data_IF_347665238559
#
_entry.id   IF_347665238559
#
_cell.length_a   1.000
_cell.length_b   1.000
_cell.length_c   1.000
_cell.angle_alpha   90.00
_cell.angle_beta   90.00
_cell.angle_gamma   90.00
#
_symmetry.space_group_name_H-M   'P 1'
#
loop_
_entity.id
_entity.type
_entity.pdbx_description
1 polymer ?
#
# COMPACT_ATOMS: atom_id res chain seq x y z
N UNK A 1 0.03 24.25 0.76
CA UNK A 1 -0.46 22.72 0.42
C UNK A 1 0.06 21.72 0.27
N UNK A 2 -0.19 20.72 0.23
CA UNK A 2 0.53 19.64 0.18
C UNK A 2 0.96 19.00 -1.06
N UNK A 3 1.61 18.49 -1.54
CA UNK A 3 1.49 17.93 -3.39
C UNK A 3 -0.05 17.38 -3.35
N UNK A 4 -0.06 16.32 -2.18
CA UNK A 4 -1.38 15.95 -2.49
C UNK A 4 -3.16 16.63 -2.88
N UNK A 5 -2.76 17.80 -1.94
CA UNK A 5 -3.85 18.81 -1.84
C UNK A 5 -3.70 19.51 -2.96
N UNK A 6 -2.37 20.08 -3.73
CA UNK A 6 -2.24 20.67 -5.08
C UNK A 6 -2.44 19.16 -5.99
N UNK A 7 -2.68 18.14 -6.50
CA UNK A 7 -2.99 17.09 -7.24
C UNK A 7 -4.56 17.22 -6.95
N UNK A 8 -5.58 16.87 -5.87
CA UNK A 8 -6.32 17.00 -5.67
C UNK A 8 -7.54 18.09 -5.81
N UNK A 9 -6.83 19.14 -6.00
CA UNK A 9 -7.43 20.52 -6.27
C UNK A 9 -7.31 20.56 -7.76
N UNK A 10 -6.41 20.44 -8.72
CA UNK A 10 -6.59 20.15 -9.74
C UNK A 10 -7.17 19.14 -10.84
N UNK A 11 -7.23 18.04 -9.72
CA UNK A 11 -8.01 17.24 -10.09
C UNK A 11 -10.13 17.51 -9.93
N UNK A 12 -9.78 18.49 -8.98
CA UNK A 12 -11.50 18.70 -8.84
C UNK A 12 -11.81 20.49 -9.99
N UNK A 13 -10.55 20.88 -10.51
CA UNK A 13 -10.92 21.58 -11.15
C UNK A 13 -11.01 21.21 -12.49
N UNK A 14 -10.69 20.16 -12.97
CA UNK A 14 -10.65 19.69 -14.24
C UNK A 14 -12.18 18.09 -14.40
N UNK A 15 -12.31 18.14 -12.91
CA UNK A 15 -13.30 16.97 -12.74
C UNK A 15 -14.26 17.50 -13.56
N UNK A 16 -15.96 16.70 -13.98
CA UNK A 16 -16.91 17.52 -14.62
C UNK A 16 -17.77 17.11 -13.03
N UNK A 17 -18.03 15.94 -12.68
CA UNK A 17 -18.67 15.60 -11.55
C UNK A 17 -18.01 15.13 -10.32
N UNK A 18 -17.13 13.82 -10.31
CA UNK A 18 -16.33 13.74 -9.42
C UNK A 18 -15.04 13.22 -9.26
N UNK A 19 -14.25 13.37 -8.36
CA UNK A 19 -13.00 12.65 -8.54
C UNK A 19 -13.44 11.63 -7.56
N UNK A 20 -12.39 10.35 -8.16
CA UNK A 20 -12.45 9.11 -7.30
C UNK A 20 -11.37 8.28 -6.99
N UNK A 21 -10.79 8.25 -5.86
CA UNK A 21 -9.37 7.75 -5.72
C UNK A 21 -9.85 6.31 -4.79
N UNK A 22 -9.06 5.39 -5.45
CA UNK A 22 -8.54 4.15 -4.97
C UNK A 22 -7.60 3.68 -4.88
N UNK A 23 -6.93 3.29 -3.29
CA UNK A 23 -5.81 2.60 -3.04
C UNK A 23 -5.68 1.57 -2.35
N UNK A 24 -4.52 0.75 -1.96
CA UNK A 24 -4.44 -0.06 -1.37
C UNK A 24 -4.68 0.04 0.42
N UNK A 25 -5.49 -0.62 0.97
CA UNK A 25 -5.79 -0.54 2.81
C UNK A 25 -5.82 -1.53 3.02
N UNK A 26 -4.97 -2.00 4.07
CA UNK A 26 -4.98 -2.24 5.50
C UNK A 26 -4.90 -2.38 6.77
N UNK A 27 -6.57 -3.55 6.82
CA UNK A 27 -6.84 -2.92 8.45
C UNK A 27 -6.14 -3.65 9.52
N UNK A 28 -5.25 -2.96 9.51
CA UNK A 28 -3.41 -3.29 10.87
C UNK A 28 -4.29 -3.86 12.49
N UNK A 29 -5.79 -3.64 12.61
CA UNK A 29 -5.95 -4.58 14.03
C UNK A 29 -6.62 -6.27 13.41
N UNK A 30 -6.69 -6.41 12.27
CA UNK A 30 -7.02 -7.86 11.52
C UNK A 30 -5.02 -8.02 11.22
N UNK A 31 -4.55 -9.51 11.97
CA UNK A 31 -3.55 -9.66 11.70
C UNK A 31 -3.07 -10.06 10.66
N UNK A 32 -3.34 -10.88 9.59
CA UNK A 32 -3.01 -11.23 8.56
C UNK A 32 -3.02 -9.91 7.27
N UNK A 33 -4.16 -8.68 7.57
CA UNK A 33 -3.99 -7.90 7.20
C UNK A 33 -2.45 -7.03 7.41
N UNK A 34 -2.08 -7.08 8.90
CA UNK A 34 -0.56 -5.97 9.42
C UNK A 34 0.42 -7.01 8.74
N UNK A 35 0.01 -8.16 8.59
CA UNK A 35 1.47 -9.41 7.73
C UNK A 35 1.54 -8.78 6.30
N UNK A 36 0.52 -8.35 5.77
CA UNK A 36 0.00 -8.12 4.61
C UNK A 36 0.54 -6.57 4.57
N UNK A 37 0.16 -5.47 4.97
CA UNK A 37 1.06 -4.05 5.06
C UNK A 37 2.55 -4.30 5.01
N UNK A 38 3.07 -5.26 6.21
CA UNK A 38 4.76 -5.50 6.29
C UNK A 38 5.10 -5.92 5.09
N UNK A 39 4.53 -7.22 4.36
CA UNK A 39 4.89 -7.85 3.13
C UNK A 39 4.82 -6.80 2.16
N UNK A 40 3.73 -6.26 1.70
CA UNK A 40 4.07 -4.83 0.65
C UNK A 40 4.58 -4.10 0.73
N UNK A 41 5.10 -2.84 2.01
CA UNK A 41 6.69 -2.29 2.45
C UNK A 41 7.45 -3.02 2.36
N UNK A 42 7.70 -3.63 2.16
CA UNK A 42 9.25 -4.70 1.72
C UNK A 42 9.42 -4.93 0.50
N UNK A 43 7.82 -5.43 -0.46
CA UNK A 43 8.27 -5.28 -1.81
C UNK A 43 8.29 -3.62 -2.48
N UNK A 44 7.75 -2.61 -1.43
CA UNK A 44 7.76 -1.19 -2.04
C UNK A 44 9.64 -0.73 -2.30
N UNK A 45 10.10 -1.57 -0.78
CA UNK A 45 11.39 -1.07 -0.59
C UNK A 45 12.29 -1.95 -1.47
N UNK A 46 12.18 -3.14 -2.00
CA UNK A 46 12.46 -3.67 -2.92
C UNK A 46 12.74 -2.90 -4.19
N UNK A 47 11.39 -2.58 -4.42
CA UNK A 47 10.99 -2.20 -5.98
C UNK A 47 11.64 -0.43 -6.06
N UNK A 48 11.66 0.60 -5.05
CA UNK A 48 12.74 0.87 -4.60
C UNK A 48 13.91 1.32 -4.92
N UNK A 49 14.31 0.25 -4.71
CA UNK A 49 16.18 -0.24 -5.15
C UNK A 49 16.04 -0.85 -6.57
N UNK A 50 15.56 -0.82 -7.29
CA UNK A 50 15.59 -0.76 -8.45
C UNK A 50 14.55 0.18 -9.35
N UNK A 51 14.87 1.52 -9.07
CA UNK A 51 14.24 2.88 -9.14
C UNK A 51 12.58 3.10 -9.51
N UNK A 52 11.67 1.90 -9.08
CA UNK A 52 10.53 2.51 -9.31
C UNK A 52 9.92 2.82 -8.04
N UNK A 53 9.27 3.89 -8.59
CA UNK A 53 8.55 5.01 -7.47
C UNK A 53 6.99 4.39 -7.07
N UNK A 54 7.63 3.79 -5.68
CA UNK A 54 5.87 3.75 -4.99
C UNK A 54 5.98 4.57 -4.06
N UNK A 55 4.42 5.20 -3.87
CA UNK A 55 4.26 6.07 -2.96
C UNK A 55 3.71 5.05 -1.77
N UNK A 56 3.54 5.23 -0.73
CA UNK A 56 2.70 4.74 0.51
C UNK A 56 1.37 4.96 0.02
N UNK A 57 0.55 4.64 0.64
CA UNK A 57 -0.91 4.43 0.59
C UNK A 57 -0.98 5.86 1.94
N UNK A 58 -1.90 6.92 0.89
CA UNK A 58 -1.94 7.94 0.90
C UNK A 58 -3.43 7.68 2.40
N UNK A 59 -3.18 8.09 3.53
CA UNK A 59 -4.75 8.31 4.47
C UNK A 59 -5.76 9.25 4.41
N UNK A 60 -6.83 8.23 4.12
CA UNK A 60 -8.33 8.89 3.96
C UNK A 60 -8.39 10.33 4.67
N UNK A 61 -7.90 10.83 6.23
CA UNK A 61 -8.52 11.77 6.40
C UNK A 61 -7.05 13.24 5.74
N UNK A 62 -6.03 12.73 5.69
CA UNK A 62 -5.46 13.19 4.49
C UNK A 62 -6.23 13.70 2.95
N UNK A 63 -6.64 13.06 2.33
CA UNK A 63 -7.34 13.39 1.32
C UNK A 63 -8.38 14.32 1.58
N UNK A 64 -9.37 13.48 2.33
CA UNK A 64 -10.78 14.76 3.15
C UNK A 64 -10.06 15.95 3.46
N UNK A 65 -8.93 16.17 4.48
CA UNK A 65 -8.67 17.29 5.02
C UNK A 65 -8.22 18.15 3.77
N UNK A 66 -7.69 17.77 2.57
CA UNK A 66 -7.06 18.62 1.71
C UNK A 66 -8.11 19.24 0.61
N UNK A 67 -9.50 18.24 0.65
CA UNK A 67 -10.93 18.86 0.06
C UNK A 67 -11.35 20.30 0.53
N UNK A 68 -11.57 21.00 -0.48
CA UNK A 68 -11.72 22.60 0.22
C UNK A 68 -13.13 22.49 -0.46
N UNK A 69 -13.72 21.80 -0.07
CA UNK A 69 -15.18 22.05 -0.72
C UNK A 69 -15.88 20.26 -1.33
N UNK A 70 -17.14 20.38 -1.45
CA UNK A 70 -17.88 19.59 -2.10
C UNK A 70 -18.20 18.19 -1.29
N UNK A 71 -19.12 17.28 -1.12
CA UNK A 71 -19.52 16.21 -0.12
C UNK A 71 -18.12 14.97 -0.80
N UNK A 72 -17.63 14.77 0.91
CA UNK A 72 -16.40 13.49 0.56
C UNK A 72 -17.36 12.29 1.08
N UNK A 73 -17.27 11.35 0.58
CA UNK A 73 -17.39 9.88 0.87
C UNK A 73 -16.22 9.24 1.07
N UNK A 74 -16.05 8.05 2.05
CA UNK A 74 -14.91 7.13 2.11
C UNK A 74 -15.23 5.99 2.57
N UNK A 75 -14.78 4.88 1.83
CA UNK A 75 -15.37 3.49 1.91
C UNK A 75 -14.56 2.61 2.03
N UNK A 76 -13.92 1.72 2.94
CA UNK A 76 -13.25 0.86 3.44
C UNK A 76 -13.93 -0.53 2.67
N UNK A 77 -12.92 -1.20 1.99
CA UNK A 77 -13.86 -2.52 0.98
C UNK A 77 -12.87 -3.29 1.35
N UNK A 78 -13.21 -4.35 2.41
CA UNK A 78 -11.93 -5.75 2.52
C UNK A 78 -12.68 -6.33 2.14
N UNK A 79 -11.95 -7.50 1.98
CA UNK A 79 -11.84 -8.70 1.20
C UNK A 79 -10.53 -9.33 1.76
N UNK A 80 -10.83 -10.59 2.50
CA UNK A 80 -10.21 -11.45 2.98
C UNK A 80 -9.59 -12.57 2.17
N UNK A 81 -9.50 -12.40 0.93
CA UNK A 81 -8.42 -13.18 0.09
C UNK A 81 -7.57 -13.67 0.56
N UNK A 82 -6.87 -15.17 0.90
CA UNK A 82 -6.17 -15.70 1.45
C UNK A 82 -4.94 -15.72 0.37
N UNK A 83 -3.83 -15.49 0.66
CA UNK A 83 -2.65 -15.57 -0.02
C UNK A 83 -2.14 -17.25 0.06
N UNK A 84 -1.53 -17.48 -1.22
CA UNK A 84 -1.36 -18.85 -0.99
C UNK A 84 0.09 -19.02 -0.62
N UNK A 85 1.26 -20.12 -0.28
CA UNK A 85 2.23 -20.14 -0.17
C UNK A 85 3.25 -19.80 -1.49
N UNK A 86 3.11 -20.14 -2.44
CA UNK A 86 3.08 -19.96 -3.79
C UNK A 86 3.46 -18.51 -4.22
N UNK A 87 1.88 -18.06 -4.12
CA UNK A 87 2.20 -16.27 -4.42
C UNK A 87 2.81 -15.74 -3.37
N UNK A 88 3.24 -15.99 -2.23
CA UNK A 88 4.19 -15.68 -1.26
C UNK A 88 5.83 -15.37 -1.92
N UNK A 89 6.24 -17.03 -2.42
CA UNK A 89 7.38 -17.21 -2.79
C UNK A 89 7.72 -16.74 -3.87
N UNK A 90 6.59 -16.69 -4.84
CA UNK A 90 7.01 -16.12 -6.14
C UNK A 90 7.39 -14.73 -6.25
N UNK A 91 6.48 -13.71 -5.49
CA UNK A 91 7.00 -12.43 -4.97
C UNK A 91 8.24 -12.42 -3.95
N UNK A 92 8.32 -12.89 -3.26
CA UNK A 92 9.48 -12.89 -2.14
C UNK A 92 11.05 -13.55 -3.12
N UNK A 93 11.07 -14.10 -4.19
CA UNK A 93 12.27 -14.50 -5.25
C UNK A 93 12.34 -13.65 -5.88
N UNK A 94 11.76 -12.08 -6.58
CA UNK A 94 12.16 -11.33 -6.98
C UNK A 94 13.56 -10.49 -6.13
N UNK A 95 13.55 -10.74 -4.57
CA UNK A 95 14.72 -10.19 -3.81
C UNK A 95 15.84 -10.87 -4.43
N UNK A 96 16.10 -11.71 -5.00
CA UNK A 96 16.84 -13.12 -5.52
C UNK A 96 18.51 -12.16 -6.23
N UNK A 97 17.95 -11.31 -7.47
CA UNK A 97 19.15 -10.22 -8.18
C UNK A 97 19.33 -9.55 -6.90
N UNK A 98 18.94 -8.88 -6.12
CA UNK A 98 19.19 -7.74 -5.33
C UNK A 98 20.00 -8.18 -3.91
N UNK A 99 20.13 -9.18 -3.74
CA UNK A 99 21.00 -9.89 -2.23
C UNK A 99 22.27 -9.36 -2.03
N UNK A 100 23.02 -9.46 -3.10
CA UNK A 100 24.48 -8.91 -3.04
C UNK A 100 24.83 -6.99 -3.04
N UNK A 101 23.85 -6.72 -3.48
CA UNK A 101 23.21 -5.00 -3.25
C UNK A 101 24.09 -4.34 -1.72
N UNK A 102 25.00 -3.61 -1.58
CA UNK A 102 24.97 -3.34 -0.59
C UNK A 102 24.11 -2.23 0.47
N UNK A 103 23.04 -1.77 -0.21
CA UNK A 103 21.80 -1.63 0.22
C UNK A 103 20.90 -2.65 1.04
N UNK A 104 20.94 -3.42 -0.18
CA UNK A 104 20.00 -4.38 0.20
C UNK A 104 20.26 -5.05 1.62
N UNK A 105 21.76 -5.22 1.47
CA UNK A 105 22.46 -5.71 3.38
C UNK A 105 21.79 -4.83 4.01
N UNK A 106 22.32 -3.20 4.23
CA UNK A 106 21.84 -2.24 4.84
C UNK A 106 20.83 -2.26 5.28
N UNK A 107 19.85 -2.37 4.51
CA UNK A 107 18.49 -2.63 5.13
C UNK A 107 18.00 -3.42 5.65
N UNK A 108 18.34 -4.89 6.25
CA UNK A 108 18.22 -5.52 6.72
C UNK A 108 17.25 -7.06 5.77
N UNK A 109 17.24 -6.59 4.51
CA UNK A 109 16.21 -7.10 3.56
C UNK A 109 15.84 -8.64 4.08
N UNK A 110 16.76 -9.01 4.10
CA UNK A 110 16.82 -10.90 4.90
C UNK A 110 15.90 -11.21 5.78
N UNK A 111 16.23 -10.48 6.78
CA UNK A 111 15.92 -10.71 8.13
C UNK A 111 14.71 -10.27 8.44
N UNK A 112 14.14 -8.77 7.69
CA UNK A 112 12.88 -8.49 7.59
C UNK A 112 11.74 -9.71 6.79
N UNK A 113 12.42 -9.95 5.80
CA UNK A 113 12.07 -11.36 4.74
C UNK A 113 11.23 -12.66 5.84
N UNK A 114 12.46 -12.85 6.14
CA UNK A 114 12.62 -13.78 7.35
C UNK A 114 11.50 -13.65 8.50
N UNK A 115 11.53 -12.81 9.40
CA UNK A 115 10.12 -12.37 9.81
C UNK A 115 8.97 -12.04 9.70
N UNK A 116 8.87 -12.05 8.22
CA UNK A 116 7.35 -11.78 7.51
C UNK A 116 7.11 -13.18 7.51
N UNK A 117 7.96 -13.91 6.92
CA UNK A 117 7.89 -15.94 6.34
C UNK A 117 7.12 -16.55 7.57
N UNK A 118 7.63 -16.07 8.61
CA UNK A 118 7.52 -16.62 10.18
C UNK A 118 6.25 -16.18 10.66
N UNK A 119 5.97 -14.60 10.35
CA UNK A 119 4.31 -14.69 10.61
C UNK A 119 3.13 -14.74 9.89
N UNK A 120 3.77 -15.01 8.41
CA UNK A 120 2.80 -15.69 7.38
C UNK A 120 2.32 -17.05 7.70
N UNK A 121 3.35 -18.01 8.60
CA UNK A 121 2.90 -19.06 8.42
C UNK A 121 1.88 -18.98 10.12
N UNK A 122 2.28 -17.85 10.61
CA UNK A 122 1.00 -18.18 11.86
C UNK A 122 0.04 -17.65 11.98
N UNK A 123 -0.49 -16.50 11.22
CA UNK A 123 -1.28 -15.58 10.61
C UNK A 123 -2.21 -15.81 8.96
N UNK A 124 -1.23 -16.03 8.18
CA UNK A 124 -1.59 -15.91 6.82
C UNK A 124 -1.27 -14.56 6.60
N UNK A 125 -2.09 -14.29 5.16
CA UNK A 125 -1.61 -12.86 4.67
C UNK A 125 -2.90 -13.03 3.92
N UNK A 126 -3.52 -11.61 3.77
CA UNK A 126 -4.83 -11.52 3.19
C UNK A 126 -4.53 -10.08 1.87
N UNK A 127 -5.15 -10.52 0.74
CA UNK A 127 -4.83 -9.35 0.30
C UNK A 127 -5.81 -8.27 0.55
N UNK A 128 -4.91 -7.33 -0.37
CA UNK A 128 -5.46 -5.50 0.91
C UNK A 128 -6.57 -5.52 0.18
N UNK A 129 -7.29 -5.11 1.04
CA UNK A 129 -8.59 -4.21 0.63
C UNK A 129 -8.34 -2.71 0.01
N UNK A 130 -9.57 -2.27 -0.44
CA UNK A 130 -9.25 -1.36 -0.90
C UNK A 130 -10.18 0.33 -0.24
N UNK A 131 -9.43 1.58 -0.26
CA UNK A 131 -9.97 2.79 0.25
C UNK A 131 -10.56 2.98 -1.09
N UNK A 132 -11.44 3.63 -0.98
CA UNK A 132 -12.77 4.26 -2.16
C UNK A 132 -13.09 5.93 -1.36
N UNK A 133 -12.22 6.53 -2.13
CA UNK A 133 -12.68 8.12 -1.99
C UNK A 133 -13.53 8.68 -2.75
N UNK A 134 -14.56 9.15 -2.87
CA UNK A 134 -15.18 9.97 -3.61
C UNK A 134 -15.49 11.38 -3.10
N UNK A 135 -15.02 12.47 -3.73
CA UNK A 135 -15.06 14.03 -3.56
C UNK A 135 -16.11 14.27 -4.84
N UNK A 136 -17.17 15.06 -4.76
CA UNK A 136 -18.20 15.52 -5.86
C UNK A 136 -17.79 16.78 -5.97
N UNK A 137 -18.03 17.14 -7.28
CA UNK A 137 -17.74 18.69 -7.09
C UNK A 137 -19.17 19.63 -7.11
#
# INVERSE_FOLDING_TARGET
MTEIGRALAEAMRVARSAVVIVDPWFDLSIPSQAVGDRYERWLKALDRMTGMIHWDPIAAGAIAGACSGGAVTVRHLLQLTPMSNEAFEYYAGRAQPHRDLAVYKANGMDQELAAIRTAFQSTGITEAGALLVTVLK
#
